data_IF_760833488768
#
_entry.id   IF_760833488768
#
_cell.length_a   1.000
_cell.length_b   1.000
_cell.length_c   1.000
_cell.angle_alpha   90.00
_cell.angle_beta   90.00
_cell.angle_gamma   90.00
#
_symmetry.space_group_name_H-M   'P 1'
#
loop_
_entity.id
_entity.type
_entity.pdbx_description
1 polymer ?
#
# COMPACT_ATOMS: atom_id res chain seq x y z
N UNK A 1 16.68 -2.38 -30.62
CA UNK A 1 15.26 -1.77 -29.88
C UNK A 1 15.81 -2.75 -28.82
N UNK A 2 16.60 -1.88 -27.44
CA UNK A 2 16.64 -3.19 -26.47
C UNK A 2 15.49 -3.27 -25.62
N UNK A 3 14.97 -4.71 -25.31
CA UNK A 3 14.01 -4.97 -24.48
C UNK A 3 15.00 -4.88 -23.07
N UNK A 4 14.52 -3.24 -22.42
CA UNK A 4 15.15 -3.55 -21.03
C UNK A 4 14.32 -4.10 -20.11
N UNK A 5 14.91 -4.61 -18.98
CA UNK A 5 13.92 -5.18 -17.93
C UNK A 5 12.85 -4.60 -18.21
N UNK A 6 11.73 -4.36 -17.48
CA UNK A 6 10.91 -3.89 -17.16
C UNK A 6 10.62 -4.55 -15.49
N UNK A 7 11.55 -4.00 -14.70
CA UNK A 7 11.23 -4.26 -13.17
C UNK A 7 9.84 -4.01 -13.00
N UNK A 8 9.27 -5.36 -12.35
CA UNK A 8 7.84 -5.26 -11.68
C UNK A 8 7.87 -4.03 -10.97
N UNK A 9 6.51 -2.49 -10.76
CA UNK A 9 6.05 -1.82 -9.66
C UNK A 9 6.35 -2.60 -8.08
N UNK A 10 5.84 -3.70 -8.18
CA UNK A 10 5.95 -4.67 -6.78
C UNK A 10 5.46 -6.11 -7.02
N UNK A 11 6.47 -6.93 -6.45
CA UNK A 11 5.99 -8.58 -6.58
C UNK A 11 5.74 -9.34 -5.12
N UNK A 12 4.90 -9.45 -5.28
CA UNK A 12 4.30 -10.51 -3.65
C UNK A 12 4.87 -11.93 -3.59
N UNK A 13 5.26 -12.56 -2.81
CA UNK A 13 5.67 -13.95 -2.86
C UNK A 13 4.60 -14.70 -1.34
N UNK A 14 4.24 -15.80 -1.53
CA UNK A 14 3.63 -16.37 -0.18
C UNK A 14 4.86 -17.64 -0.47
N UNK A 15 5.64 -17.84 0.92
CA UNK A 15 6.13 -18.75 1.50
C UNK A 15 5.74 -20.01 1.66
N UNK A 16 4.00 -20.15 1.23
CA UNK A 16 3.85 -22.00 0.54
C UNK A 16 3.60 -23.03 2.52
N UNK A 17 4.05 -21.83 3.57
CA UNK A 17 3.91 -22.60 5.17
C UNK A 17 2.95 -22.88 5.44
N UNK A 18 1.74 -21.94 4.69
CA UNK A 18 0.31 -21.89 5.81
C UNK A 18 -0.16 -20.86 6.00
N UNK A 19 -1.11 -20.49 6.11
CA UNK A 19 -2.02 -18.71 6.29
C UNK A 19 -1.82 -18.30 5.31
N UNK A 20 -2.07 -17.03 4.95
CA UNK A 20 -2.43 -16.07 3.63
C UNK A 20 -1.24 -14.85 4.04
N UNK A 21 -0.50 -14.64 4.56
CA UNK A 21 1.05 -14.02 4.35
C UNK A 21 1.70 -13.85 2.93
N UNK A 22 1.86 -12.64 2.94
CA UNK A 22 3.05 -12.53 1.74
C UNK A 22 3.52 -11.73 2.19
N UNK A 23 4.60 -11.85 1.60
CA UNK A 23 6.01 -11.06 1.18
C UNK A 23 5.93 -9.61 0.37
N UNK A 24 5.42 -8.32 -0.28
CA UNK A 24 5.32 -7.63 -0.57
C UNK A 24 6.60 -6.64 -0.95
N UNK A 25 7.34 -7.01 -1.85
CA UNK A 25 8.73 -6.05 -2.59
C UNK A 25 8.20 -4.77 -3.15
N UNK A 26 8.59 -3.91 -2.84
CA UNK A 26 8.32 -2.30 -3.58
C UNK A 26 9.66 -1.63 -3.87
N UNK A 27 9.94 -0.85 -4.51
CA UNK A 27 11.08 -0.49 -4.42
C UNK A 27 12.15 -1.08 -4.04
N UNK A 28 12.90 -0.11 -2.57
CA UNK A 28 14.12 -1.21 -2.03
C UNK A 28 13.53 -1.90 -0.79
N UNK A 29 12.12 -1.66 -0.57
CA UNK A 29 11.59 -1.87 0.89
C UNK A 29 11.01 -3.49 0.72
N UNK A 30 10.61 -4.41 1.27
CA UNK A 30 9.71 -5.67 2.01
C UNK A 30 9.36 -5.13 2.81
N UNK A 31 7.50 -5.63 2.63
CA UNK A 31 6.58 -5.30 3.78
C UNK A 31 5.73 -6.87 4.06
N UNK A 32 5.58 -7.36 5.29
CA UNK A 32 4.67 -8.21 5.02
C UNK A 32 3.13 -7.69 4.54
N UNK A 33 2.29 -8.47 3.82
CA UNK A 33 0.95 -8.13 3.40
C UNK A 33 -0.27 -9.50 4.19
N UNK A 34 -0.58 -9.68 5.42
CA UNK A 34 -1.36 -10.72 5.48
C UNK A 34 -3.04 -10.56 6.00
N UNK A 35 -4.04 -11.23 6.19
CA UNK A 35 -5.23 -11.01 6.58
C UNK A 35 -4.89 -11.37 8.15
N UNK A 36 -6.08 -10.94 8.80
CA UNK A 36 -6.37 -10.96 10.07
C UNK A 36 -6.76 -12.79 10.30
N UNK A 37 -6.43 -13.34 11.19
CA UNK A 37 -6.63 -14.82 11.49
C UNK A 37 -8.08 -15.33 11.59
N UNK A 38 -9.36 -14.62 11.82
CA UNK A 38 -10.67 -14.63 11.28
C UNK A 38 -10.87 -14.78 10.28
N UNK A 39 -10.14 -14.43 9.28
CA UNK A 39 -10.11 -14.30 7.17
C UNK A 39 -9.31 -15.71 7.06
N UNK A 40 -8.07 -16.23 8.07
CA UNK A 40 -7.37 -17.46 7.39
C UNK A 40 -6.24 -17.05 7.40
N UNK A 41 -5.59 -15.26 7.70
CA UNK A 41 -4.20 -14.89 7.87
C UNK A 41 -3.68 -15.10 8.93
N UNK A 42 -2.72 -14.79 9.32
CA UNK A 42 -1.76 -14.80 10.50
C UNK A 42 -1.82 -13.31 11.49
N UNK A 43 -2.16 -12.54 10.99
CA UNK A 43 -2.03 -11.02 11.53
C UNK A 43 -1.03 -10.36 11.40
N UNK A 44 0.11 -10.45 10.25
CA UNK A 44 1.28 -10.52 10.57
C UNK A 44 1.35 -9.19 9.74
N UNK A 45 0.88 -8.28 9.60
CA UNK A 45 0.70 -7.15 8.35
C UNK A 45 -0.67 -6.22 7.93
N UNK A 46 -0.59 -5.34 7.34
CA UNK A 46 -1.56 -4.88 6.96
C UNK A 46 -2.48 -5.64 5.76
N UNK A 47 -3.52 -5.76 5.80
CA UNK A 47 -4.18 -6.18 4.82
C UNK A 47 -4.61 -5.58 3.26
N UNK A 48 -4.59 -6.37 2.20
CA UNK A 48 -4.37 -5.60 0.78
C UNK A 48 -4.66 -4.66 0.39
N UNK A 49 -6.48 -4.59 1.04
CA UNK A 49 -6.65 -2.74 1.30
C UNK A 49 -6.54 -2.22 1.84
N UNK A 50 -6.11 -2.17 3.15
CA UNK A 50 -5.11 -1.21 3.87
C UNK A 50 -3.96 -1.17 3.05
N UNK A 51 -3.29 -2.18 2.18
CA UNK A 51 -1.81 -1.11 1.56
C UNK A 51 -2.45 -0.36 0.43
N UNK A 52 -3.23 -0.66 -0.15
CA UNK A 52 -3.97 0.06 -1.28
C UNK A 52 -4.58 1.72 -0.74
N UNK A 53 -5.21 1.57 0.15
CA UNK A 53 -5.17 2.96 1.28
C UNK A 53 -4.25 3.40 1.37
N UNK A 54 -3.25 2.93 2.28
CA UNK A 54 -1.62 3.27 2.55
C UNK A 54 -1.20 4.20 1.23
N UNK A 55 -1.30 3.67 -0.01
CA UNK A 55 -0.40 3.76 -1.10
C UNK A 55 -1.40 5.40 -1.70
N UNK A 56 -2.52 5.19 -1.48
CA UNK A 56 -3.30 6.20 -2.11
C UNK A 56 -3.46 7.45 -0.50
N UNK A 57 -3.02 7.66 0.62
CA UNK A 57 -2.79 8.55 1.34
C UNK A 57 -1.16 8.94 1.00
N UNK A 58 -0.25 8.08 0.62
CA UNK A 58 1.07 8.66 0.48
C UNK A 58 1.18 9.64 -0.94
N UNK A 59 0.59 9.18 -1.56
CA UNK A 59 0.23 9.92 -3.21
C UNK A 59 -0.42 11.33 -3.01
N UNK A 60 -1.33 10.88 -2.26
CA UNK A 60 -2.43 12.50 -1.72
C UNK A 60 -1.33 13.54 -1.10
N UNK A 61 -0.60 13.11 0.20
CA UNK A 61 0.15 13.59 0.68
C UNK A 61 1.50 14.45 0.24
N UNK A 62 2.26 13.35 -0.83
CA UNK A 62 2.96 13.66 -1.83
C UNK A 62 2.16 15.26 -2.62
N UNK A 63 1.13 15.06 -3.26
CA UNK A 63 0.75 15.86 -4.32
C UNK A 63 0.68 16.69 -3.17
N UNK A 64 -0.03 16.81 -2.21
CA UNK A 64 -0.18 18.10 -1.74
C UNK A 64 0.94 18.66 -1.25
N UNK A 65 1.96 18.42 -0.61
CA UNK A 65 3.26 18.64 -0.82
C UNK A 65 4.04 19.58 -1.62
N UNK A 66 3.85 18.84 -3.22
CA UNK A 66 4.31 19.11 -3.83
C UNK A 66 3.57 20.72 -4.93
N UNK A 67 2.37 20.36 -4.25
CA UNK A 67 1.31 22.21 -4.64
C UNK A 67 1.64 22.84 -3.59
N UNK A 68 1.99 22.47 -2.18
CA UNK A 68 2.44 23.80 -1.33
C UNK A 68 4.18 24.33 -1.58
N UNK A 69 4.79 23.60 -1.69
CA UNK A 69 6.18 23.92 -2.79
C UNK A 69 5.83 25.11 -3.66
N UNK A 70 5.18 24.92 -4.80
CA UNK A 70 4.93 25.16 -6.23
C UNK A 70 4.42 26.79 -5.77
N UNK A 71 3.21 26.83 -4.59
CA UNK A 71 2.58 28.02 -4.25
C UNK A 71 3.60 28.73 -3.14
N UNK A 72 4.87 28.40 -3.35
CA UNK A 72 5.45 28.81 -1.76
C UNK A 72 4.53 29.41 -0.55
N UNK A 73 3.97 28.30 -0.42
CA UNK A 73 3.11 27.64 1.22
C UNK A 73 4.39 27.68 2.64
N UNK A 74 4.36 27.98 3.35
CA UNK A 74 5.10 27.59 4.98
C UNK A 74 4.02 26.22 5.27
N UNK A 75 4.29 25.25 5.23
CA UNK A 75 3.17 24.68 5.56
C UNK A 75 4.56 23.56 6.58
N UNK A 76 4.33 23.08 7.81
CA UNK A 76 5.00 22.24 8.77
C UNK A 76 5.08 20.87 8.56
N UNK A 77 3.62 20.53 8.11
CA UNK A 77 3.01 18.77 8.26
C UNK A 77 2.16 18.64 8.19
N UNK A 78 1.63 17.63 6.84
CA UNK A 78 0.73 17.17 6.23
C UNK A 78 0.02 15.48 7.03
N UNK A 79 -1.20 15.31 7.23
CA UNK A 79 -1.54 13.90 7.70
C UNK A 79 -2.43 13.61 6.63
N UNK A 80 -3.24 12.70 6.29
CA UNK A 80 -3.96 12.08 5.36
C UNK A 80 -4.54 10.58 5.54
N UNK A 81 -5.69 10.66 6.15
CA UNK A 81 -6.11 9.66 6.51
C UNK A 81 -7.59 8.99 5.07
N UNK A 82 -7.44 7.79 4.99
CA UNK A 82 -8.34 7.34 4.21
C UNK A 82 -9.01 6.54 4.93
N UNK A 83 -10.52 6.74 4.73
CA UNK A 83 -11.91 5.80 4.97
C UNK A 83 -12.12 4.83 3.66
N UNK A 84 -12.01 3.55 3.39
CA UNK A 84 -13.04 2.98 3.12
C UNK A 84 -14.08 2.22 3.23
N UNK A 85 -15.26 2.12 3.06
CA UNK A 85 -16.88 1.12 3.55
C UNK A 85 -16.96 0.16 2.59
N UNK A 86 -17.08 -1.22 2.36
CA UNK A 86 -17.91 -2.18 1.43
C UNK A 86 -19.09 -2.37 2.25
N UNK A 87 -19.76 -2.00 1.01
CA UNK A 87 -21.29 -2.48 1.13
C UNK A 87 -21.75 -4.31 1.13
N UNK A 88 -21.86 -4.72 2.22
CA UNK A 88 -21.90 -6.37 2.30
C UNK A 88 -23.01 -6.59 1.50
N UNK A 89 -24.46 -5.88 1.20
CA UNK A 89 -25.49 -6.01 0.54
C UNK A 89 -25.52 -5.88 -0.83
N UNK A 90 -24.20 -5.96 -1.66
CA UNK A 90 -24.44 -5.73 -2.80
C UNK A 90 -24.04 -6.98 -3.90
N UNK A 91 -24.05 -8.21 -3.33
CA UNK A 91 -23.81 -9.51 -3.99
C UNK A 91 -25.04 -10.45 -3.83
#
# INVERSE_FOLDING_TARGET
>A
MTDTPTRPFATATDSGHGGLQTFVTAGPATIVADLSAAQGGLDLGPDPHELVAAGLAACTTMTLRLYANQKGWDISGLHVEVFSSFDKEAT
#
